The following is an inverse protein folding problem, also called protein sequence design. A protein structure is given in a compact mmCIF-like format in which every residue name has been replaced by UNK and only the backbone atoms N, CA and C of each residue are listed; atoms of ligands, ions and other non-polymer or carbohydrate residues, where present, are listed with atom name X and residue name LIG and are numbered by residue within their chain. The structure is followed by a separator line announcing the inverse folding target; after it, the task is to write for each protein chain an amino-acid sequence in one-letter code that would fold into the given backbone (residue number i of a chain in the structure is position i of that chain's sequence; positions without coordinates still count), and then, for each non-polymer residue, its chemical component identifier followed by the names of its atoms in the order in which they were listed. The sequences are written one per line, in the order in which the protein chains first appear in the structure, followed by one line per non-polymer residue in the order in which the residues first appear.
data_IF_260084234983
#
_entry.id   IF_260084234983
#
_cell.length_a   1.000
_cell.length_b   1.000
_cell.length_c   1.000
_cell.angle_alpha   90.00
_cell.angle_beta   90.00
_cell.angle_gamma   90.00
#
_symmetry.space_group_name_H-M   'P 1'
#
loop_
_entity.id
_entity.type
_entity.pdbx_description
1 polymer ?
#
# COMPACT_ATOMS: atom_id res chain seq x y z
N UNK A 1 -2.88 10.54 -2.70
CA UNK A 1 -2.87 8.74 -2.34
C UNK A 1 -4.09 8.15 -3.18
N UNK A 2 -4.83 6.77 -3.71
CA UNK A 2 -5.84 6.55 -3.94
C UNK A 2 -6.70 6.83 -2.47
N UNK A 3 -7.70 7.66 -2.63
CA UNK A 3 -9.17 8.21 -1.74
C UNK A 3 -8.27 8.98 -0.61
N UNK A 4 -8.93 8.32 0.57
CA UNK A 4 -9.05 9.31 1.83
C UNK A 4 -7.78 10.07 2.41
N UNK A 5 -7.39 10.04 1.46
CA UNK A 5 -5.99 10.61 2.21
C UNK A 5 -4.96 9.75 2.71
N UNK A 6 -4.08 10.19 3.50
CA UNK A 6 -2.68 9.99 3.61
C UNK A 6 -2.87 9.06 5.39
N UNK A 7 -2.48 7.52 5.37
CA UNK A 7 -2.39 7.15 6.78
C UNK A 7 -1.33 7.49 7.46
N UNK A 8 -0.35 8.40 7.00
CA UNK A 8 1.00 8.55 7.71
C UNK A 8 0.91 9.25 8.94
N UNK A 9 -0.30 9.94 9.39
CA UNK A 9 -0.72 10.88 10.33
C UNK A 9 -0.49 9.72 11.47
N UNK A 10 -1.09 8.59 11.65
CA UNK A 10 -1.38 7.53 12.62
C UNK A 10 -0.87 6.37 12.38
N UNK A 11 0.26 5.99 11.56
CA UNK A 11 1.49 5.11 11.13
C UNK A 11 2.53 5.48 12.45
N UNK A 12 2.36 7.17 12.19
CA UNK A 12 3.73 7.69 13.06
C UNK A 12 3.36 7.90 14.19
N UNK A 13 2.31 8.43 14.89
CA UNK A 13 1.99 8.85 16.10
C UNK A 13 1.57 7.45 16.69
N UNK A 14 0.61 6.57 15.87
CA UNK A 14 -0.08 5.63 17.26
C UNK A 14 0.15 4.05 16.52
N UNK A 15 1.21 4.15 15.32
CA UNK A 15 1.45 2.91 14.84
C UNK A 15 0.27 2.00 14.57
N UNK A 16 -0.62 2.75 13.81
CA UNK A 16 -2.04 1.95 13.42
C UNK A 16 -2.39 2.73 11.94
N UNK A 17 -3.03 1.67 11.48
CA UNK A 17 -3.95 2.92 10.42
C UNK A 17 -5.32 2.95 10.48
N UNK A 18 -5.88 4.39 9.85
CA UNK A 18 -6.89 4.89 9.93
C UNK A 18 -8.25 3.56 9.96
N UNK A 19 -9.15 3.82 10.59
CA UNK A 19 -10.10 2.20 10.65
C UNK A 19 -10.54 2.42 9.55
N UNK A 20 -10.79 1.28 8.58
CA UNK A 20 -11.21 1.03 7.27
C UNK A 20 -10.37 1.23 6.28
N UNK A 21 -9.35 2.06 6.61
CA UNK A 21 -8.41 2.47 5.48
C UNK A 21 -7.82 1.63 4.45
N UNK A 22 -7.57 0.44 4.83
CA UNK A 22 -6.97 -0.96 3.92
C UNK A 22 -8.19 -1.61 3.10
N UNK A 23 -8.56 -1.81 4.20
CA UNK A 23 -9.85 -2.19 3.19
C UNK A 23 -10.36 -1.46 1.87
N UNK A 24 -10.68 -0.03 2.18
CA UNK A 24 -11.24 0.53 0.77
C UNK A 24 -10.00 0.98 -0.03
N UNK A 25 -8.55 1.10 0.27
CA UNK A 25 -7.28 0.97 -0.37
C UNK A 25 -7.41 -0.27 -1.62
N UNK A 26 -7.48 -1.35 -0.59
CA UNK A 26 -7.34 -2.84 -1.66
C UNK A 26 -8.85 -2.66 -2.77
N UNK A 27 -9.95 -2.21 -2.29
CA UNK A 27 -11.28 -1.75 -3.50
C UNK A 27 -10.56 -1.21 -4.33
N UNK A 28 -10.19 -0.18 -3.99
CA UNK A 28 -9.39 0.88 -4.83
C UNK A 28 -8.51 0.17 -5.83
N UNK A 29 -7.81 -0.44 -5.27
CA UNK A 29 -6.24 -0.97 -5.91
C UNK A 29 -7.42 -2.12 -6.85
N UNK A 30 -7.63 -2.95 -6.52
CA UNK A 30 -8.65 -3.80 -7.20
C UNK A 30 -9.51 -3.43 -8.42
N UNK A 31 -10.24 -2.26 -8.44
CA UNK A 31 -11.00 -1.23 -9.45
C UNK A 31 -9.75 -0.67 -10.91
N UNK A 32 -8.82 0.01 -9.94
CA UNK A 32 -7.86 0.52 -11.12
C UNK A 32 -6.93 -0.87 -11.41
N UNK A 33 -6.50 -1.96 -11.00
CA UNK A 33 -6.01 -3.02 -11.38
C UNK A 33 -6.99 -3.71 -12.62
N UNK A 34 -8.15 -3.97 -12.34
CA UNK A 34 -9.22 -4.57 -13.32
C UNK A 34 -9.22 -3.57 -14.70
N UNK A 35 -9.32 -2.18 -14.28
CA UNK A 35 -9.38 -1.07 -15.10
C UNK A 35 -7.97 -0.93 -16.50
N UNK A 36 -6.86 -0.75 -15.62
CA UNK A 36 -5.48 -1.10 -16.47
C UNK A 36 -4.84 -2.54 -16.56
N UNK A 37 -5.51 -3.48 -16.49
CA UNK A 37 -4.99 -4.23 -16.71
C UNK A 37 -5.33 -5.00 -18.06
N UNK A 38 -3.67 -4.82 -18.90
CA UNK A 38 -3.18 -5.07 -20.02
C UNK A 38 -3.32 -3.71 -20.81
N UNK A 39 -2.84 -2.65 -20.11
CA UNK A 39 -2.62 -1.52 -20.63
C UNK A 39 -1.08 -1.03 -20.66
N UNK A 40 -0.90 -0.61 -21.44
CA UNK A 40 0.54 -0.14 -21.90
C UNK A 40 0.82 0.97 -21.04
N UNK A 41 0.40 1.64 -20.74
CA UNK A 41 0.45 3.08 -19.60
C UNK A 41 -0.31 3.24 -18.71
N UNK A 42 -0.23 3.41 -17.46
CA UNK A 42 -1.18 4.43 -16.10
C UNK A 42 -0.90 5.04 -16.12
N UNK A 43 -1.70 6.07 -15.41
CA UNK A 43 -1.67 7.61 -14.71
C UNK A 43 -0.43 7.46 -14.38
N UNK A 44 0.53 8.32 -13.98
CA UNK A 44 1.55 8.85 -13.48
C UNK A 44 1.53 8.68 -12.08
N UNK A 45 -0.21 9.61 -11.48
CA UNK A 45 -0.24 9.52 -10.24
C UNK A 45 -0.79 8.13 -9.44
N UNK A 46 -1.45 7.62 -10.41
CA UNK A 46 -2.05 6.11 -10.09
C UNK A 46 -0.91 5.49 -9.87
N UNK A 47 0.35 4.85 -10.36
CA UNK A 47 1.61 4.01 -10.28
C UNK A 47 2.23 4.68 -8.98
N UNK A 48 2.58 6.65 -8.67
CA UNK A 48 2.73 7.18 -7.63
C UNK A 48 2.05 6.67 -6.13
N UNK A 49 1.04 6.45 -6.19
CA UNK A 49 0.02 5.84 -4.90
C UNK A 49 0.06 5.18 -4.90
N UNK A 50 0.16 3.80 -5.69
CA UNK A 50 0.62 2.82 -5.09
C UNK A 50 1.70 2.51 -5.23
N UNK A 51 2.89 2.94 -5.51
CA UNK A 51 4.20 2.64 -5.33
C UNK A 51 4.69 3.22 -3.93
N UNK A 52 3.70 4.66 -3.64
CA UNK A 52 3.89 5.29 -2.04
C UNK A 52 3.30 3.73 -1.42
N UNK A 53 2.29 3.46 -1.69
CA UNK A 53 1.65 2.77 -0.37
C UNK A 53 2.63 1.30 0.01
N UNK A 54 3.06 0.47 -1.04
CA UNK A 54 3.62 -0.64 -0.93
C UNK A 54 5.19 -0.07 0.03
N UNK A 55 5.78 1.28 -0.58
CA UNK A 55 7.18 1.33 -0.05
C UNK A 55 6.95 2.32 1.23
N UNK A 56 6.52 3.36 1.25
CA UNK A 56 6.57 4.27 2.08
C UNK A 56 5.62 4.15 3.38
N UNK A 57 4.49 3.39 3.22
CA UNK A 57 4.11 3.20 4.35
C UNK A 57 5.02 2.08 5.64
N UNK A 58 5.65 0.88 5.26
CA UNK A 58 6.15 0.40 6.03
C UNK A 58 7.26 1.40 6.69
N UNK A 59 8.06 2.36 5.70
CA UNK A 59 9.08 3.23 6.63
C UNK A 59 8.46 4.39 7.39
N UNK A 60 7.11 4.37 7.11
CA UNK A 60 6.13 5.32 8.56
C UNK A 60 6.20 5.08 9.67
N UNK A 61 5.48 3.23 9.50
CA UNK A 61 5.72 2.57 10.83
C UNK A 61 6.69 2.15 11.47
N UNK A 62 8.02 2.17 10.55
CA UNK A 62 9.51 1.85 11.02
C UNK A 62 9.93 2.74 11.95
N UNK A 63 9.59 4.16 11.79
CA UNK A 63 9.58 5.21 12.49
C UNK A 63 8.59 5.52 14.00
N UNK A 64 7.55 4.33 13.76
CA UNK A 64 6.68 4.48 15.33
C UNK A 64 7.47 3.59 16.15
N UNK A 65 7.57 2.39 15.11
CA UNK A 65 8.53 1.13 16.11
C UNK A 65 9.90 1.54 16.40
N UNK A 66 10.76 2.69 16.12
CA UNK A 66 11.86 3.06 16.54
C UNK A 66 11.51 4.20 17.78
N UNK A 67 10.30 4.57 17.85
CA UNK A 67 9.88 5.73 18.68
C UNK A 67 9.61 5.12 20.15
N UNK A 68 8.79 4.22 19.76
CA UNK A 68 8.08 3.37 21.09
C UNK A 68 8.43 2.13 21.55
N UNK A 69 9.53 1.05 20.63
CA UNK A 69 10.36 0.54 21.67
C UNK A 69 9.54 -1.39 21.56
N UNK A 70 8.02 -0.82 20.63
CA UNK A 70 7.34 -2.44 20.43
C UNK A 70 6.99 -2.51 18.76
N UNK A 71 6.05 -3.02 18.96
CA UNK A 71 5.90 -3.30 17.77
C UNK A 71 3.89 -3.76 17.91
N UNK A 72 3.28 -3.91 16.48
CA UNK A 72 1.67 -3.81 16.12
C UNK A 72 1.37 -4.82 15.45
N UNK A 73 1.55 -6.27 15.87
CA UNK A 73 0.94 -7.02 15.17
C UNK A 73 0.08 -7.50 14.02
N UNK A 74 -1.28 -6.47 14.40
CA UNK A 74 -2.27 -5.80 13.29
C UNK A 74 -1.88 -5.21 12.15
N UNK A 75 -1.10 -4.06 12.39
CA UNK A 75 -0.98 -2.90 11.55
C UNK A 75 0.14 -4.11 10.57
N UNK A 76 1.27 -4.91 11.11
CA UNK A 76 2.28 -5.32 10.56
C UNK A 76 1.41 -6.24 9.27
N UNK A 77 0.43 -7.32 10.31
CA UNK A 77 -0.51 -7.57 8.93
C UNK A 77 -1.20 -6.83 7.90
N UNK A 78 -1.65 -5.68 8.52
CA UNK A 78 -2.01 -4.87 7.69
C UNK A 78 -1.09 -4.46 6.43
N UNK A 79 0.35 -4.37 6.54
CA UNK A 79 1.07 -3.18 5.73
C UNK A 79 1.75 -4.56 4.79
N UNK A 80 1.64 -5.89 5.08
CA UNK A 80 1.66 -7.16 4.41
C UNK A 80 0.57 -7.00 2.96
N UNK A 81 -0.44 -6.83 3.39
CA UNK A 81 -2.14 -6.79 3.16
C UNK A 81 -2.03 -5.65 1.97
N UNK A 82 -1.65 -4.43 2.13
CA UNK A 82 -1.07 -3.49 1.43
C UNK A 82 -0.26 -4.00 0.06
N UNK A 83 0.73 -3.83 0.75
CA UNK A 83 2.10 -4.39 0.38
C UNK A 83 2.18 -5.22 -0.73
N UNK A 84 1.46 -6.57 -0.62
CA UNK A 84 2.12 -7.61 -1.85
C UNK A 84 1.24 -7.40 -2.82
N UNK A 85 -0.31 -6.77 -3.35
CA UNK A 85 -0.95 -6.88 -4.27
C UNK A 85 -0.79 -5.13 -4.85
N UNK A 86 0.01 -4.48 -3.99
CA UNK A 86 0.46 -3.08 -5.06
C UNK A 86 2.02 -3.40 -5.76
N UNK A 87 2.93 -4.51 -4.86
CA UNK A 87 4.01 -4.90 -5.70
C UNK A 87 3.24 -5.61 -7.14
N UNK A 88 2.20 -6.52 -6.43
CA UNK A 88 2.12 -7.42 -8.16
C UNK A 88 1.36 -6.72 -9.20
N UNK A 89 0.54 -5.62 -8.67
CA UNK A 89 0.30 -4.79 -9.77
C UNK A 89 1.12 -4.22 -10.83
N UNK A 90 2.94 -3.96 -10.36
CA UNK A 90 4.21 -3.38 -10.95
C UNK A 90 4.45 -5.06 -11.60
N UNK A 91 4.00 -5.95 -10.87
CA UNK A 91 5.09 -6.88 -11.01
C UNK A 91 4.38 -7.73 -12.43
N UNK A 92 3.76 -7.68 -12.93
CA UNK A 92 2.90 -8.08 -14.12
C UNK A 92 3.18 -7.64 -15.72
N UNK A 93 4.91 -8.04 -15.92
CA UNK A 93 5.09 -8.19 -17.32
C UNK A 93 4.50 -9.54 -17.84
N UNK A 94 3.91 -9.18 -19.05
CA UNK A 94 3.17 -9.73 -19.69
C UNK A 94 3.56 -11.10 -19.97
N UNK A 95 4.59 -11.90 -19.35
CA UNK A 95 4.18 -13.16 -19.38
C UNK A 95 4.59 -14.10 -18.06
N UNK A 96 3.64 -14.69 -16.98
CA UNK A 96 3.58 -14.97 -16.27
C UNK A 96 4.22 -15.85 -15.88
N UNK A 97 5.29 -15.29 -15.41
CA UNK A 97 6.73 -15.63 -14.81
C UNK A 97 7.40 -14.75 -13.58
N UNK A 98 7.20 -15.61 -12.54
CA UNK A 98 7.49 -15.06 -11.09
C UNK A 98 9.36 -15.09 -11.48
N UNK A 99 9.84 -14.51 -11.26
CA UNK A 99 11.53 -14.36 -11.08
C UNK A 99 12.08 -14.84 -9.27
#
# INVERSE_FOLDING_TARGET
MLGDGSPCGMLVSDGVFPPGWVDRYLALLKSVTDKYLGADMIPRRIAWAIHFASWYLPLRYDVWCSSSGGTNDETVGQLARVRTPSELFFGTDGDGTFA
#
